data_IF_832956961284
#
_entry.id   IF_832956961284
#
_cell.length_a   1.000
_cell.length_b   1.000
_cell.length_c   1.000
_cell.angle_alpha   90.00
_cell.angle_beta   90.00
_cell.angle_gamma   90.00
#
_symmetry.space_group_name_H-M   'P 1'
#
loop_
_entity.id
_entity.type
_entity.pdbx_description
1 polymer ?
#
# COMPACT_ATOMS: atom_id res chain seq x y z
N UNK A 1 22.35 11.48 33.14
CA UNK A 1 20.99 10.72 32.16
C UNK A 1 20.35 11.30 31.80
N UNK A 2 20.43 11.17 30.17
CA UNK A 2 19.38 11.45 29.01
C UNK A 2 18.30 10.98 28.66
N UNK A 3 17.34 10.98 29.42
CA UNK A 3 16.55 10.71 28.56
C UNK A 3 15.25 11.54 27.71
N UNK A 4 15.66 10.69 26.50
CA UNK A 4 14.77 10.91 25.24
C UNK A 4 13.55 10.80 25.03
N UNK A 5 12.36 11.91 24.62
CA UNK A 5 11.14 11.48 24.60
C UNK A 5 10.25 11.03 22.74
N UNK A 6 10.08 10.35 22.90
CA UNK A 6 9.24 9.83 21.86
C UNK A 6 7.54 10.29 21.78
N UNK A 7 7.52 11.24 20.57
CA UNK A 7 5.99 11.28 20.79
C UNK A 7 5.75 11.10 19.14
N UNK A 8 4.35 10.84 19.43
CA UNK A 8 3.74 10.26 18.00
C UNK A 8 2.04 10.89 18.52
N UNK A 9 1.35 11.42 16.88
CA UNK A 9 0.04 11.41 17.03
C UNK A 9 -0.25 10.77 15.61
N UNK A 10 -1.69 9.99 15.71
CA UNK A 10 -2.23 9.58 15.00
C UNK A 10 -4.03 9.94 15.07
N UNK A 11 -4.39 9.83 13.46
CA UNK A 11 -5.53 10.81 13.50
C UNK A 11 -6.17 10.10 11.98
N UNK A 12 -7.63 9.45 12.18
CA UNK A 12 -7.97 8.72 10.99
C UNK A 12 -9.62 9.33 10.34
N UNK A 13 -10.07 9.85 9.56
CA UNK A 13 -11.22 10.13 9.47
C UNK A 13 -11.86 8.87 8.49
N UNK A 14 -13.45 8.84 9.20
CA UNK A 14 -14.32 8.04 9.02
C UNK A 14 -16.25 8.63 8.65
N UNK A 15 -15.89 8.52 7.78
CA UNK A 15 -17.24 9.02 7.18
C UNK A 15 -18.42 8.04 7.24
N UNK A 16 -19.40 8.59 8.13
CA UNK A 16 -20.75 7.55 8.79
C UNK A 16 -21.92 8.15 7.20
N UNK A 17 -22.63 7.25 7.63
CA UNK A 17 -24.04 7.12 6.40
C UNK A 17 -24.99 8.57 6.56
N UNK A 18 -25.23 8.97 7.96
CA UNK A 18 -25.65 10.00 8.14
C UNK A 18 -24.99 11.83 7.64
N UNK A 19 -23.95 11.56 7.13
CA UNK A 19 -23.14 13.14 6.95
C UNK A 19 -22.47 13.43 7.84
N UNK A 20 -22.09 12.08 8.96
CA UNK A 20 -21.75 12.52 10.17
C UNK A 20 -20.20 11.68 10.34
N UNK A 21 -18.77 13.05 9.85
CA UNK A 21 -17.75 12.12 10.42
C UNK A 21 -17.70 12.07 11.82
N UNK A 22 -16.49 10.88 11.50
CA UNK A 22 -16.21 10.58 13.49
C UNK A 22 -14.68 11.04 12.34
N UNK A 23 -13.59 11.81 13.52
CA UNK A 23 -12.35 11.84 13.39
C UNK A 23 -11.59 11.83 15.12
N UNK A 24 -11.34 10.09 15.06
CA UNK A 24 -10.77 9.93 16.73
C UNK A 24 -9.25 10.26 16.58
N UNK A 25 -8.49 10.77 17.36
CA UNK A 25 -7.46 11.05 17.31
C UNK A 25 -6.60 10.53 18.33
N UNK A 26 -5.17 10.24 18.77
CA UNK A 26 -4.36 9.41 19.67
C UNK A 26 -3.12 9.94 19.66
N UNK A 27 -2.21 10.82 20.51
CA UNK A 27 -0.92 11.19 20.84
C UNK A 27 -0.56 10.59 22.00
N UNK A 28 0.30 10.28 21.95
CA UNK A 28 1.50 9.16 23.04
C UNK A 28 2.39 9.39 22.77
N UNK A 29 2.93 9.43 24.20
CA UNK A 29 4.76 9.89 24.56
C UNK A 29 4.82 8.80 25.09
N UNK A 30 6.05 8.15 24.93
CA UNK A 30 7.05 7.34 25.74
C UNK A 30 8.72 8.10 26.19
N UNK A 31 8.74 7.49 27.47
CA UNK A 31 10.02 8.45 27.75
C UNK A 31 11.28 6.77 27.07
N UNK A 32 12.06 7.16 26.61
CA UNK A 32 13.02 6.11 26.44
C UNK A 32 14.32 6.54 27.22
N UNK A 33 14.99 4.87 27.54
CA UNK A 33 16.39 5.22 27.82
C UNK A 33 17.63 5.05 27.04
N UNK A 34 18.76 4.74 27.19
CA UNK A 34 19.81 4.77 26.42
C UNK A 34 20.05 3.20 26.31
N UNK A 35 19.68 2.51 26.86
CA UNK A 35 19.75 1.28 25.90
C UNK A 35 18.45 0.64 25.64
N UNK A 36 17.22 1.45 24.95
CA UNK A 36 15.98 1.67 24.51
C UNK A 36 16.01 1.54 22.67
N UNK A 37 15.57 0.53 22.19
CA UNK A 37 15.54 1.05 20.84
C UNK A 37 14.18 1.93 20.20
N UNK A 38 15.04 2.91 20.07
CA UNK A 38 13.78 3.85 19.89
C UNK A 38 12.67 3.47 18.53
N UNK A 39 13.30 3.11 17.59
CA UNK A 39 12.38 2.72 16.20
C UNK A 39 11.58 1.56 16.74
N UNK A 40 11.86 0.21 17.98
CA UNK A 40 10.52 -0.60 18.10
C UNK A 40 10.08 0.45 19.25
N UNK A 41 9.91 1.27 20.25
CA UNK A 41 8.95 2.01 20.66
C UNK A 41 8.12 2.93 20.20
N UNK A 42 8.94 3.31 18.90
CA UNK A 42 8.21 3.90 18.00
C UNK A 42 6.95 3.24 17.22
N UNK A 43 7.33 1.87 17.04
CA UNK A 43 6.48 1.22 15.98
C UNK A 43 5.46 0.72 17.32
N UNK A 44 6.18 0.57 18.48
CA UNK A 44 4.89 -0.36 19.53
C UNK A 44 3.51 0.73 19.98
N UNK A 45 3.94 2.08 19.99
CA UNK A 45 2.98 3.35 19.90
C UNK A 45 2.56 3.45 18.73
N UNK A 46 2.96 3.68 17.73
CA UNK A 46 2.28 3.49 16.64
C UNK A 46 0.79 2.76 16.18
N UNK A 47 1.35 1.14 17.05
CA UNK A 47 0.38 0.23 16.89
C UNK A 47 -0.49 0.74 17.84
N UNK A 48 -0.40 1.20 19.18
CA UNK A 48 -1.20 1.12 19.93
C UNK A 48 -2.34 1.87 19.70
N UNK A 49 -1.73 3.38 18.78
CA UNK A 49 -2.54 4.59 18.09
C UNK A 49 -3.04 4.44 17.75
N UNK A 50 -2.66 3.50 16.47
CA UNK A 50 -3.77 2.62 15.61
C UNK A 50 -4.98 2.03 15.78
N UNK A 51 -4.47 0.80 17.21
CA UNK A 51 -5.80 0.15 17.57
C UNK A 51 -7.00 0.64 18.05
N UNK A 52 -6.09 1.90 18.98
CA UNK A 52 -7.26 2.28 19.90
C UNK A 52 -8.07 3.12 18.76
N UNK A 53 -7.49 4.30 17.82
CA UNK A 53 -8.18 4.71 16.47
C UNK A 53 -9.08 4.37 16.01
N UNK A 54 -9.39 2.67 15.56
CA UNK A 54 -9.66 2.01 15.01
C UNK A 54 -10.73 1.54 15.56
N UNK A 55 -10.79 1.14 16.94
CA UNK A 55 -11.29 0.94 18.16
C UNK A 55 -12.58 1.93 18.55
N UNK A 56 -12.41 2.95 18.13
CA UNK A 56 -13.64 4.02 18.02
C UNK A 56 -14.35 4.31 16.77
N UNK A 57 -13.55 4.09 15.40
CA UNK A 57 -14.40 3.97 14.46
C UNK A 57 -15.28 2.87 14.40
N UNK A 58 -14.48 1.63 14.60
CA UNK A 58 -15.61 0.27 14.78
C UNK A 58 -17.05 0.42 15.99
N UNK A 59 -16.59 0.95 16.76
CA UNK A 59 -17.80 1.54 17.68
C UNK A 59 -19.07 2.51 17.08
N UNK A 60 -18.05 3.28 16.01
CA UNK A 60 -19.03 4.28 15.69
C UNK A 60 -19.95 3.72 14.42
N UNK A 61 -19.23 2.99 13.82
CA UNK A 61 -20.02 1.90 12.48
C UNK A 61 -20.88 0.92 13.06
N UNK A 62 -21.01 0.65 13.95
CA UNK A 62 -21.73 -0.88 14.84
C UNK A 62 -22.99 0.83 15.61
N UNK A 63 -22.74 1.39 15.62
CA UNK A 63 -23.64 2.66 15.87
C UNK A 63 -24.09 2.85 15.04
N UNK A 64 -23.57 3.12 14.02
CA UNK A 64 -24.60 3.74 13.12
C UNK A 64 -25.32 2.40 12.24
N UNK A 65 -25.09 1.08 12.75
CA UNK A 65 -25.84 -0.14 12.17
C UNK A 65 -24.64 -0.44 11.04
N UNK A 66 -23.49 -0.02 11.19
CA UNK A 66 -22.37 -1.00 9.99
C UNK A 66 -21.60 -1.97 10.74
N UNK A 67 -21.43 -2.71 10.59
CA UNK A 67 -20.46 -4.05 11.04
C UNK A 67 -18.78 -3.31 10.48
N UNK A 68 -18.01 -3.14 11.28
CA UNK A 68 -16.67 -3.19 10.80
C UNK A 68 -16.18 -4.46 9.44
N UNK A 69 -15.61 -3.88 8.63
CA UNK A 69 -15.32 -4.65 7.68
C UNK A 69 -13.72 -4.60 7.81
N UNK A 70 -13.24 -6.22 8.17
CA UNK A 70 -11.98 -6.24 8.04
C UNK A 70 -11.36 -7.06 7.24
N UNK A 71 -10.37 -7.19 6.19
CA UNK A 71 -9.50 -7.46 5.35
C UNK A 71 -8.49 -8.25 6.08
N UNK A 72 -8.51 -9.71 6.55
CA UNK A 72 -7.68 -10.42 6.98
C UNK A 72 -6.92 -11.35 6.25
N UNK A 73 -6.81 -11.06 5.01
CA UNK A 73 -6.30 -12.05 3.69
C UNK A 73 -4.83 -11.30 3.26
N UNK A 74 -4.28 -12.13 2.16
CA UNK A 74 -3.31 -11.27 1.27
C UNK A 74 -3.63 -9.99 0.69
N UNK A 75 -3.09 -9.29 0.65
CA UNK A 75 -3.34 -7.58 0.01
C UNK A 75 -2.33 -7.68 -1.36
N UNK A 76 -2.76 -7.39 -2.36
CA UNK A 76 -2.02 -7.02 -3.48
C UNK A 76 -1.70 -6.13 -4.05
N UNK A 77 -0.48 -6.26 -4.37
CA UNK A 77 -0.18 -4.35 -5.41
C UNK A 77 -0.30 -5.11 -6.93
N UNK A 78 -0.47 -3.90 -7.46
CA UNK A 78 -0.50 -3.96 -9.21
C UNK A 78 0.55 -3.40 -9.36
N UNK A 79 1.89 -3.90 -10.58
CA UNK A 79 2.72 -3.01 -10.78
C UNK A 79 2.56 -2.97 -12.51
N UNK A 80 2.88 -1.76 -13.37
CA UNK A 80 2.89 -1.94 -14.64
C UNK A 80 4.43 -1.90 -15.02
N UNK A 81 4.88 -2.71 -16.02
CA UNK A 81 6.09 -2.04 -16.44
C UNK A 81 5.70 -1.60 -18.22
N UNK A 82 5.54 -0.31 -18.70
CA UNK A 82 5.25 0.20 -19.98
C UNK A 82 6.85 -0.01 -20.81
N UNK A 83 7.71 -0.50 -20.39
CA UNK A 83 8.84 -1.10 -21.38
C UNK A 83 8.32 -2.66 -21.97
N UNK A 84 7.60 -3.33 -20.67
CA UNK A 84 7.56 -5.21 -21.39
C UNK A 84 5.83 -4.67 -21.57
N UNK A 85 5.38 -3.67 -22.24
CA UNK A 85 3.83 -3.73 -21.68
C UNK A 85 2.77 -4.99 -21.42
N UNK A 86 3.57 -4.68 -19.91
CA UNK A 86 3.29 -5.96 -18.71
C UNK A 86 2.31 -5.31 -17.60
N UNK A 87 1.51 -6.09 -16.91
CA UNK A 87 0.87 -5.86 -15.68
C UNK A 87 1.08 -7.22 -14.80
N UNK A 88 1.82 -6.70 -13.48
CA UNK A 88 2.16 -7.64 -12.10
C UNK A 88 1.11 -7.10 -11.38
N UNK A 89 0.49 -8.42 -10.40
CA UNK A 89 -0.06 -8.61 -9.28
C UNK A 89 0.48 -9.25 -8.81
N UNK A 90 1.18 -8.54 -7.64
CA UNK A 90 1.98 -9.23 -6.20
C UNK A 90 2.05 -9.07 -5.43
N UNK A 91 2.08 -10.02 -3.83
CA UNK A 91 1.87 -10.17 -2.70
C UNK A 91 2.42 -9.11 -2.12
N UNK A 92 1.57 -8.08 -1.38
CA UNK A 92 2.02 -6.90 -0.68
C UNK A 92 3.69 -6.65 0.12
N UNK A 93 3.57 -8.20 0.37
CA UNK A 93 5.10 -8.27 1.45
C UNK A 93 6.20 -8.47 0.18
N UNK A 94 6.40 -8.28 -0.73
CA UNK A 94 6.93 -8.34 -1.39
C UNK A 94 7.69 -7.17 -2.33
N UNK A 95 9.22 -6.66 -1.95
CA UNK A 95 9.48 -5.56 -1.88
C UNK A 95 10.59 -5.88 -3.11
N UNK A 96 10.77 -6.58 -3.82
CA UNK A 96 11.72 -7.49 -4.58
C UNK A 96 11.54 -7.41 -6.36
N UNK A 97 10.64 -6.59 -6.76
CA UNK A 97 10.59 -6.04 -7.68
C UNK A 97 11.41 -6.31 -8.70
N UNK A 98 11.55 -6.43 -9.85
CA UNK A 98 12.65 -6.15 -10.95
C UNK A 98 12.73 -4.69 -10.93
N UNK A 99 14.15 -3.94 -11.06
CA UNK A 99 14.25 -2.67 -11.93
C UNK A 99 13.33 -1.58 -12.47
N UNK A 100 12.70 -2.71 -13.54
CA UNK A 100 12.24 -2.04 -14.31
C UNK A 100 10.49 -1.69 -14.68
N UNK A 101 10.13 -2.53 -13.12
CA UNK A 101 8.82 -2.12 -12.39
C UNK A 101 9.16 -0.95 -11.35
N UNK A 102 9.30 0.36 -12.60
CA UNK A 102 8.77 1.53 -11.30
C UNK A 102 8.23 2.67 -12.39
N UNK A 103 6.78 2.99 -11.01
CA UNK A 103 6.31 4.32 -11.53
C UNK A 103 5.80 4.99 -12.98
N UNK A 104 4.94 5.04 -13.08
CA UNK A 104 4.14 6.04 -13.70
C UNK A 104 4.01 7.14 -12.69
N UNK A 105 4.57 8.44 -13.12
CA UNK A 105 5.55 8.99 -12.22
C UNK A 105 4.37 10.30 -12.51
N UNK A 106 3.25 10.09 -12.28
CA UNK A 106 2.68 11.44 -11.64
C UNK A 106 1.68 11.70 -10.89
N UNK A 107 1.59 12.11 -9.36
CA UNK A 107 0.68 12.43 -8.88
C UNK A 107 -0.69 10.87 -8.16
N UNK A 108 -0.92 10.53 -7.09
CA UNK A 108 -2.25 10.20 -6.84
C UNK A 108 -2.72 8.75 -7.02
N UNK A 109 -2.24 7.82 -7.46
CA UNK A 109 -2.44 6.24 -6.94
C UNK A 109 -1.46 5.71 -6.21
N UNK A 110 -1.58 6.07 -4.67
CA UNK A 110 -0.80 5.57 -3.78
C UNK A 110 -1.29 4.07 -3.82
N UNK A 111 0.26 2.97 -3.36
CA UNK A 111 -0.19 1.70 -3.36
C UNK A 111 -1.56 1.14 -3.40
N UNK A 112 -2.46 0.91 -4.19
CA UNK A 112 -3.78 0.77 -3.56
C UNK A 112 -3.73 -0.88 -3.22
N UNK A 113 -3.86 -0.86 -1.66
CA UNK A 113 -3.53 -2.60 -1.15
C UNK A 113 -4.92 -3.41 -1.65
N UNK A 114 -5.18 -3.95 -2.41
CA UNK A 114 -6.06 -4.87 -2.57
C UNK A 114 -6.47 -5.90 -2.49
N UNK A 115 -7.97 -6.51 -2.48
CA UNK A 115 -7.99 -8.01 -2.50
C UNK A 115 -7.37 -8.40 -4.25
N UNK A 116 -7.36 -9.98 -3.82
CA UNK A 116 -7.14 -10.32 -5.81
C UNK A 116 -7.95 -10.49 -6.51
N UNK A 117 -9.42 -10.50 -6.37
CA UNK A 117 -10.03 -10.42 -7.15
C UNK A 117 -10.39 -8.66 -7.71
N UNK A 118 -10.10 -7.92 -6.93
CA UNK A 118 -10.03 -6.27 -7.24
C UNK A 118 -9.05 -6.34 -7.78
N UNK A 119 -8.06 -6.86 -7.62
CA UNK A 119 -6.38 -6.81 -8.46
C UNK A 119 -6.62 -7.04 -9.75
N UNK A 120 -7.42 -8.15 -9.75
CA UNK A 120 -7.54 -8.65 -11.57
C UNK A 120 -8.49 -8.24 -12.11
N UNK A 121 -9.72 -7.58 -11.41
CA UNK A 121 -10.39 -6.54 -12.08
C UNK A 121 -10.07 -5.39 -12.27
N UNK A 122 -8.89 -4.20 -11.94
CA UNK A 122 -8.19 -3.31 -11.82
C UNK A 122 -7.06 -3.54 -13.06
N UNK A 123 -6.28 -5.00 -12.90
CA UNK A 123 -5.79 -5.39 -14.66
C UNK A 123 -6.51 -5.67 -15.16
N UNK A 124 -7.51 -5.59 -15.65
CA UNK A 124 -8.37 -5.93 -16.91
C UNK A 124 -8.52 -4.75 -17.63
N UNK A 125 -9.37 -4.07 -15.98
CA UNK A 125 -9.76 -2.33 -16.57
C UNK A 125 -8.13 -1.17 -17.29
N UNK A 126 -7.37 -1.73 -16.70
CA UNK A 126 -5.73 -1.46 -17.12
C UNK A 126 -5.41 -1.49 -18.34
N UNK A 127 -5.82 -2.96 -18.74
CA UNK A 127 -5.50 -3.67 -20.26
C UNK A 127 -6.74 -3.44 -20.94
N UNK A 128 -8.05 -3.35 -20.46
CA UNK A 128 -8.98 -2.63 -21.54
C UNK A 128 -9.67 -1.47 -22.01
N UNK A 129 -9.04 -0.71 -21.08
CA UNK A 129 -9.19 1.11 -21.68
C UNK A 129 -8.87 1.74 -22.67
N UNK A 130 -7.50 1.04 -23.07
CA UNK A 130 -7.33 1.09 -24.80
C UNK A 130 -6.53 -0.13 -25.44
N UNK A 131 -6.49 -0.06 -26.64
CA UNK A 131 -5.90 -0.75 -27.52
C UNK A 131 -4.50 -1.56 -27.78
N UNK A 132 -3.47 -1.53 -26.22
CA UNK A 132 -2.05 -1.14 -26.32
C UNK A 132 -1.06 -2.57 -25.99
N UNK A 133 -2.00 -3.56 -26.28
CA UNK A 133 -0.99 -4.76 -26.57
C UNK A 133 -0.33 -5.15 -25.24
N UNK A 134 -1.20 -4.78 -23.44
CA UNK A 134 -0.63 -5.25 -22.61
C UNK A 134 -0.82 -6.43 -21.83
N UNK A 135 -0.20 -7.57 -21.64
CA UNK A 135 -0.72 -8.59 -20.71
C UNK A 135 -0.08 -8.56 -19.24
N UNK A 136 -0.92 -9.25 -18.83
CA UNK A 136 -1.23 -9.30 -17.22
C UNK A 136 -1.07 -10.98 -16.46
N UNK A 137 -0.12 -10.46 -15.43
CA UNK A 137 -0.10 -11.99 -14.49
C UNK A 137 0.21 -11.89 -13.46
N UNK A 138 -0.70 -12.59 -12.85
CA UNK A 138 -0.64 -12.78 -10.90
C UNK A 138 0.79 -13.81 -11.15
N UNK A 139 1.73 -13.10 -9.98
CA UNK A 139 3.03 -13.68 -9.46
C UNK A 139 2.88 -14.10 -8.21
N UNK A 140 2.63 -14.73 -7.55
CA UNK A 140 2.18 -15.55 -6.36
C UNK A 140 3.49 -15.86 -5.52
N UNK A 141 4.49 -16.55 -6.02
CA UNK A 141 5.48 -16.92 -5.36
C UNK A 141 7.25 -16.36 -5.58
N UNK A 142 6.50 -15.33 -6.66
CA UNK A 142 7.83 -13.92 -6.83
C UNK A 142 8.63 -14.54 -7.19
N UNK A 143 8.22 -15.87 -8.33
CA UNK A 143 8.65 -15.90 -9.46
C UNK A 143 9.00 -15.56 -10.83
N UNK A 144 10.12 -14.16 -11.44
CA UNK A 144 9.80 -13.30 -12.35
C UNK A 144 10.97 -14.06 -13.62
N UNK A 145 10.87 -15.38 -13.01
CA UNK A 145 11.13 -15.43 -14.82
C UNK A 145 10.54 -15.79 -16.17
N UNK A 146 8.80 -15.98 -15.57
CA UNK A 146 8.26 -15.62 -17.00
C UNK A 146 7.79 -14.37 -17.21
N UNK A 147 8.30 -13.62 -16.95
CA UNK A 147 7.93 -11.86 -17.39
C UNK A 147 9.01 -11.99 -18.99
N UNK A 148 8.05 -11.12 -19.71
CA UNK A 148 8.80 -11.01 -21.10
C UNK A 148 10.14 -9.99 -21.17
N UNK A 149 10.96 -9.94 -22.04
CA UNK A 149 11.85 -9.24 -22.23
C UNK A 149 12.03 -7.65 -22.42
N UNK A 150 11.96 -6.58 -21.93
CA UNK A 150 11.61 -5.61 -22.57
C UNK A 150 11.64 -5.55 -23.74
N UNK A 151 10.72 -4.68 -24.60
CA UNK A 151 11.00 -4.31 -25.97
C UNK A 151 12.04 -3.32 -26.65
N UNK A 152 11.69 -3.67 -27.45
CA UNK A 152 13.93 -3.32 -28.50
C UNK A 152 13.11 -1.57 -28.11
N UNK A 153 12.08 -0.78 -28.52
CA UNK A 153 12.39 0.67 -28.60
C UNK A 153 12.71 0.85 -26.80
N UNK A 154 11.94 -0.05 -26.30
CA UNK A 154 12.42 0.53 -24.61
C UNK A 154 14.09 0.64 -24.03
N UNK A 155 14.75 -0.04 -25.15
CA UNK A 155 16.34 -0.55 -25.12
C UNK A 155 17.32 0.97 -25.64
N UNK A 156 16.61 1.77 -26.74
CA UNK A 156 17.33 2.69 -27.22
C UNK A 156 17.34 4.05 -26.41
N UNK A 157 15.76 4.47 -25.18
CA UNK A 157 16.07 5.15 -24.46
C UNK A 157 16.70 5.17 -23.23
N UNK A 158 18.04 4.23 -23.26
CA UNK A 158 18.91 4.22 -22.19
C UNK A 158 20.35 4.25 -22.46
N UNK A 159 19.96 4.92 -23.95
CA UNK A 159 21.85 4.82 -24.96
C UNK A 159 21.96 6.61 -25.02
N UNK A 160 20.94 7.35 -25.03
CA UNK A 160 21.16 8.76 -24.95
C UNK A 160 20.94 9.79 -24.08
N UNK A 161 21.85 9.33 -23.17
CA UNK A 161 22.29 10.32 -21.68
C UNK A 161 23.29 9.94 -21.96
N UNK A 162 24.55 10.93 -22.41
CA UNK A 162 26.05 10.68 -22.34
C UNK A 162 25.83 12.28 -21.74
#
# INVERSE_FOLDING_TARGET
MKITEISISYEETCSLPNYSNVRPGLSLAAQIELEDNPEKVRCDLMAQARLFVRGVIDQALIDNGRSPKYYSGQRYKIMVSHQRKFILIVPQQRNDAPKDFYHSSSSDYDLQEIMLDQAEQYADILCNLRDDGYEWKAIMDGDYSILPLPTQDARDEKNEVD
#
